data_IF_954357458278
#
_entry.id   IF_954357458278
#
_cell.length_a   1.000
_cell.length_b   1.000
_cell.length_c   1.000
_cell.angle_alpha   90.00
_cell.angle_beta   90.00
_cell.angle_gamma   90.00
#
_symmetry.space_group_name_H-M   'P 1'
#
loop_
_entity.id
_entity.type
_entity.pdbx_description
1 polymer ?
#
# COMPACT_ATOMS: atom_id res chain seq x y z
N UNK A 1 -11.26 24.85 -10.62
CA UNK A 1 -12.00 24.84 -9.45
C UNK A 1 -10.49 24.16 -8.48
N UNK A 2 -9.81 24.47 -7.75
CA UNK A 2 -8.46 23.15 -7.21
C UNK A 2 -9.53 22.96 -5.74
N UNK A 3 -10.26 21.28 -5.84
CA UNK A 3 -9.97 20.97 -4.41
C UNK A 3 -8.91 20.88 -3.79
N UNK A 4 -8.61 21.86 -2.87
CA UNK A 4 -7.47 21.24 -2.05
C UNK A 4 -7.96 20.60 -0.97
N UNK A 5 -9.60 20.33 -0.55
CA UNK A 5 -9.58 19.27 0.33
C UNK A 5 -9.35 17.83 -0.34
N UNK A 6 -9.27 17.73 -1.42
CA UNK A 6 -9.27 16.46 -2.45
C UNK A 6 -7.51 16.32 -2.11
N UNK A 7 -6.86 16.90 -2.32
CA UNK A 7 -5.01 16.89 -2.61
C UNK A 7 -4.70 16.75 -0.85
N UNK A 8 -6.05 17.28 0.24
CA UNK A 8 -5.56 16.67 1.38
C UNK A 8 -5.69 15.68 1.78
N UNK A 9 -7.08 15.13 1.43
CA UNK A 9 -7.47 13.87 1.53
C UNK A 9 -6.56 12.86 1.03
N UNK A 10 -6.20 13.14 -0.37
CA UNK A 10 -5.25 12.29 -0.66
C UNK A 10 -3.84 12.14 0.11
N UNK A 11 -3.34 13.07 0.86
CA UNK A 11 -2.59 12.99 1.81
C UNK A 11 -2.72 12.53 3.11
N UNK A 12 -3.71 12.75 3.10
CA UNK A 12 -4.21 11.79 4.51
C UNK A 12 -4.45 10.49 4.42
N UNK A 13 -5.08 9.78 3.60
CA UNK A 13 -5.10 8.40 3.13
C UNK A 13 -4.34 8.21 2.36
N UNK A 14 -3.16 8.63 1.84
CA UNK A 14 -2.02 8.09 1.73
C UNK A 14 -1.11 7.67 2.66
N UNK A 15 -1.22 8.36 3.46
CA UNK A 15 -0.30 8.41 4.48
C UNK A 15 -0.43 7.34 5.38
N UNK A 16 -1.85 6.78 5.66
CA UNK A 16 -2.07 5.74 6.67
C UNK A 16 -1.31 4.07 5.91
N UNK A 17 -1.13 3.74 4.60
CA UNK A 17 -0.44 2.82 4.05
C UNK A 17 1.20 2.95 3.94
N UNK A 18 1.53 3.76 3.13
CA UNK A 18 3.12 4.26 2.57
C UNK A 18 3.73 4.97 3.84
N UNK A 19 3.21 6.21 4.16
CA UNK A 19 3.67 7.12 4.81
C UNK A 19 4.12 5.96 6.16
N UNK A 20 3.08 5.59 6.78
CA UNK A 20 3.26 4.88 8.34
C UNK A 20 4.34 3.56 7.80
N UNK A 21 4.03 3.06 6.84
CA UNK A 21 4.69 1.90 6.94
C UNK A 21 6.44 2.12 6.46
N UNK A 22 6.54 3.34 5.70
CA UNK A 22 7.76 3.86 4.77
C UNK A 22 8.85 4.76 6.19
N UNK A 23 8.14 5.56 6.34
CA UNK A 23 8.55 6.52 7.33
C UNK A 23 8.25 6.41 8.69
N UNK A 24 7.19 5.74 9.12
CA UNK A 24 7.48 5.13 10.83
C UNK A 24 8.58 4.43 11.23
N UNK A 25 9.69 3.85 10.38
CA UNK A 25 10.87 3.41 10.68
C UNK A 25 11.96 4.50 11.19
N UNK A 26 11.38 5.65 10.01
CA UNK A 26 12.81 6.84 10.19
C UNK A 26 12.59 7.59 11.54
N UNK A 27 11.15 7.64 11.52
CA UNK A 27 10.42 8.76 12.56
C UNK A 27 10.97 7.95 14.10
N UNK A 28 10.34 6.11 14.27
CA UNK A 28 11.71 5.64 15.64
C UNK A 28 13.02 5.75 15.43
N UNK A 29 13.72 5.81 14.32
CA UNK A 29 15.05 5.91 14.35
C UNK A 29 15.36 7.00 15.21
N UNK A 30 14.97 8.40 14.51
CA UNK A 30 14.94 9.64 14.84
C UNK A 30 14.85 9.90 16.72
N UNK A 31 14.02 9.15 17.25
CA UNK A 31 13.35 9.21 18.57
C UNK A 31 13.82 8.19 19.32
N UNK A 32 14.90 7.47 18.49
CA UNK A 32 15.84 6.36 19.50
C UNK A 32 17.31 7.25 19.84
N UNK A 33 17.81 7.93 18.90
CA UNK A 33 18.65 8.46 18.84
C UNK A 33 18.89 9.95 19.70
N UNK A 34 18.27 10.38 19.97
CA UNK A 34 17.32 11.65 20.81
C UNK A 34 17.95 11.22 22.34
N UNK A 35 19.07 11.69 23.03
CA UNK A 35 19.65 10.70 23.81
C UNK A 35 19.13 11.44 25.26
N UNK A 36 18.22 11.14 25.59
CA UNK A 36 17.70 11.42 26.88
C UNK A 36 17.69 10.38 27.73
N UNK A 37 18.83 10.58 29.06
CA UNK A 37 18.88 9.68 29.88
C UNK A 37 17.63 8.96 30.64
N UNK A 38 16.60 9.16 30.13
CA UNK A 38 15.29 9.39 30.61
C UNK A 38 14.35 8.25 29.61
N UNK A 39 13.95 7.70 29.81
CA UNK A 39 12.25 7.55 29.27
C UNK A 39 11.72 8.90 28.46
N UNK A 40 11.84 8.74 27.31
CA UNK A 40 11.07 9.98 26.68
C UNK A 40 9.77 10.37 27.32
N UNK A 41 9.35 11.57 27.13
CA UNK A 41 7.74 11.68 27.91
C UNK A 41 6.81 11.99 26.72
N UNK A 42 5.69 11.64 27.19
CA UNK A 42 4.73 11.87 25.27
C UNK A 42 5.09 13.07 24.91
N UNK A 43 4.74 14.01 26.03
CA UNK A 43 5.36 15.49 25.46
C UNK A 43 6.86 15.72 24.16
N UNK A 44 7.97 15.34 24.96
CA UNK A 44 9.17 15.63 24.26
C UNK A 44 8.96 14.53 22.97
N UNK A 45 8.51 13.71 22.98
CA UNK A 45 8.20 13.09 21.37
C UNK A 45 7.22 14.06 20.49
N UNK A 46 6.03 14.42 21.24
CA UNK A 46 4.87 15.34 20.32
C UNK A 46 5.65 16.28 19.94
N UNK A 47 6.92 16.76 20.66
CA UNK A 47 7.37 18.32 20.24
C UNK A 47 8.34 18.26 19.19
N UNK A 48 9.33 17.07 19.57
CA UNK A 48 10.32 16.18 18.55
C UNK A 48 9.44 16.35 17.35
N UNK A 49 8.22 15.35 16.98
CA UNK A 49 7.76 15.37 15.99
C UNK A 49 7.05 16.19 15.17
N UNK A 50 6.05 17.30 16.15
CA UNK A 50 5.75 18.48 15.47
C UNK A 50 6.72 19.08 14.58
N UNK A 51 7.94 19.67 15.35
CA UNK A 51 9.38 20.34 14.48
C UNK A 51 9.84 19.76 13.27
N UNK A 52 9.87 18.27 13.70
CA UNK A 52 10.12 17.85 12.31
C UNK A 52 8.75 17.40 11.34
N UNK A 53 7.70 17.67 11.41
CA UNK A 53 6.61 18.05 10.48
C UNK A 53 6.87 19.15 9.93
N UNK A 54 6.84 20.04 10.95
CA UNK A 54 6.90 21.61 10.41
C UNK A 54 8.56 22.04 9.25
N UNK A 55 9.36 21.21 9.13
CA UNK A 55 10.23 21.47 8.08
C UNK A 55 9.59 20.51 6.94
N UNK A 56 9.34 19.67 7.03
CA UNK A 56 8.75 18.63 6.05
C UNK A 56 7.40 19.72 5.32
N UNK A 57 6.53 20.26 6.16
CA UNK A 57 5.29 21.21 5.50
C UNK A 57 6.23 22.41 4.53
N UNK A 58 7.30 22.84 4.96
CA UNK A 58 8.06 23.73 5.11
C UNK A 58 8.73 23.28 3.29
N UNK A 59 9.07 22.27 3.68
CA UNK A 59 10.04 21.69 2.06
C UNK A 59 9.11 21.45 0.86
N UNK A 60 7.71 20.97 1.18
CA UNK A 60 6.60 20.42 0.50
C UNK A 60 6.35 22.25 0.22
N UNK A 61 5.65 23.11 0.41
CA UNK A 61 6.04 24.36 0.11
C UNK A 61 6.91 25.16 -0.93
N UNK A 62 7.70 24.68 -0.61
CA UNK A 62 9.19 25.68 -1.49
C UNK A 62 9.13 24.67 -3.16
N UNK A 63 9.43 23.08 -2.49
CA UNK A 63 8.90 22.51 -4.00
C UNK A 63 7.59 22.80 -4.48
N UNK A 64 6.39 22.71 -4.16
CA UNK A 64 5.70 23.32 -4.48
C UNK A 64 5.46 24.56 -5.38
N UNK A 65 6.24 25.70 -4.88
CA UNK A 65 6.21 27.03 -5.04
C UNK A 65 6.89 26.83 -6.39
N UNK A 66 7.90 26.30 -6.45
CA UNK A 66 9.36 25.98 -7.56
C UNK A 66 8.22 24.74 -8.92
N UNK A 67 7.59 24.43 -8.47
CA UNK A 67 7.02 23.58 -9.38
C UNK A 67 5.65 23.85 -9.99
N UNK A 68 4.92 24.63 -9.45
CA UNK A 68 3.64 25.88 -9.80
C UNK A 68 4.65 26.74 -10.60
N UNK A 69 5.39 27.21 -10.28
CA UNK A 69 6.38 28.54 -11.23
C UNK A 69 6.46 28.16 -12.44
N UNK A 70 7.26 27.07 -12.61
CA UNK A 70 7.63 25.91 -13.82
C UNK A 70 6.81 25.56 -14.63
N UNK A 71 5.50 25.11 -13.68
CA UNK A 71 4.11 24.60 -14.42
C UNK A 71 3.45 25.85 -15.34
N UNK A 72 3.50 27.14 -14.67
CA UNK A 72 3.04 28.38 -15.11
C UNK A 72 3.61 28.45 -16.75
N UNK A 73 5.23 28.28 -16.34
CA UNK A 73 5.36 28.74 -17.88
C UNK A 73 5.61 27.46 -18.99
N UNK A 74 5.69 26.22 -18.65
CA UNK A 74 5.13 25.09 -20.00
C UNK A 74 3.98 25.32 -19.92
N UNK A 75 2.87 25.88 -19.63
CA UNK A 75 1.47 25.77 -19.81
C UNK A 75 1.37 26.77 -21.02
N UNK A 76 2.36 28.03 -20.59
CA UNK A 76 2.04 29.30 -21.54
C UNK A 76 2.88 28.54 -22.89
N UNK A 77 3.72 28.17 -22.81
CA UNK A 77 4.16 27.37 -23.72
C UNK A 77 3.66 26.31 -24.32
N UNK A 78 2.26 25.58 -24.08
CA UNK A 78 1.36 24.89 -24.89
C UNK A 78 1.93 22.98 -24.93
N UNK A 79 3.14 23.25 -24.16
CA UNK A 79 3.84 21.61 -24.19
C UNK A 79 3.14 20.61 -23.08
N UNK A 80 2.53 21.02 -22.77
CA UNK A 80 2.09 20.15 -21.58
C UNK A 80 1.35 19.14 -22.10
N UNK A 81 0.08 19.75 -22.78
CA UNK A 81 -0.62 18.19 -23.23
C UNK A 81 -0.31 16.82 -23.81
N UNK A 82 1.34 16.56 -23.90
CA UNK A 82 1.51 15.46 -24.35
C UNK A 82 2.85 14.99 -23.45
N UNK A 83 3.83 15.71 -22.49
CA UNK A 83 4.65 14.92 -21.88
C UNK A 83 3.65 14.30 -20.26
N UNK A 84 2.78 14.69 -19.92
CA UNK A 84 2.38 13.87 -18.70
C UNK A 84 2.27 12.12 -18.59
N UNK A 85 2.33 11.83 -20.18
CA UNK A 85 2.21 10.50 -19.69
C UNK A 85 3.69 9.36 -19.61
N UNK A 86 4.67 10.14 -20.80
CA UNK A 86 5.76 9.33 -20.48
C UNK A 86 7.14 9.87 -19.24
N UNK A 87 6.39 11.05 -18.94
CA UNK A 87 7.29 11.87 -17.58
C UNK A 87 6.71 10.95 -15.92
N UNK A 88 5.49 10.63 -16.25
CA UNK A 88 4.48 10.18 -15.19
C UNK A 88 5.20 8.53 -14.66
N UNK A 89 4.73 7.86 -16.23
CA UNK A 89 5.73 7.05 -16.39
C UNK A 89 7.45 6.17 -16.02
N UNK A 90 7.71 7.24 -16.08
CA UNK A 90 9.40 7.10 -15.79
C UNK A 90 9.69 7.14 -14.67
N UNK A 91 9.06 8.56 -14.20
CA UNK A 91 9.29 8.51 -12.22
C UNK A 91 8.42 7.34 -11.67
N UNK A 92 7.35 6.60 -12.25
CA UNK A 92 7.02 5.99 -11.87
C UNK A 92 7.45 4.51 -11.33
N UNK A 93 8.04 4.15 -12.93
CA UNK A 93 9.29 3.35 -12.68
C UNK A 93 10.42 3.29 -11.76
N UNK A 94 11.07 4.81 -11.82
CA UNK A 94 12.01 4.82 -11.02
C UNK A 94 11.31 4.70 -9.25
N UNK A 95 10.22 5.45 -9.20
CA UNK A 95 10.24 5.21 -7.35
C UNK A 95 9.99 3.58 -7.29
N UNK A 96 8.94 2.82 -8.38
CA UNK A 96 8.85 1.54 -8.03
C UNK A 96 9.61 0.65 -8.03
N UNK A 97 11.15 0.94 -8.68
CA UNK A 97 12.10 0.40 -8.56
C UNK A 97 13.18 0.72 -7.16
N UNK A 98 13.11 2.15 -7.23
CA UNK A 98 13.62 2.64 -5.52
C UNK A 98 13.06 1.95 -4.76
N UNK A 99 11.58 1.97 -4.05
CA UNK A 99 10.88 1.84 -3.41
C UNK A 99 10.79 0.10 -3.17
N UNK A 100 11.28 -0.66 -3.77
CA UNK A 100 11.68 -2.18 -3.95
C UNK A 100 12.61 -2.28 -3.38
N UNK A 101 13.98 -1.45 -3.79
CA UNK A 101 15.02 -1.44 -3.76
C UNK A 101 15.33 -1.24 -1.94
N UNK A 102 14.13 -0.32 -1.65
CA UNK A 102 14.46 0.03 0.00
C UNK A 102 13.50 -1.25 0.92
N UNK A 103 12.81 -1.67 0.58
CA UNK A 103 11.93 -2.73 0.61
C UNK A 103 13.04 -3.95 1.31
N UNK A 104 13.74 -4.07 0.27
CA UNK A 104 14.51 -5.47 0.03
C UNK A 104 15.27 -5.15 1.31
N UNK A 105 16.25 -4.09 1.36
CA UNK A 105 17.23 -3.16 2.42
C UNK A 105 16.29 -3.65 3.31
N UNK A 106 15.46 -3.05 3.51
CA UNK A 106 14.21 -3.34 5.25
C UNK A 106 14.37 -4.75 5.56
N UNK A 107 14.10 -5.66 4.70
CA UNK A 107 13.39 -7.09 4.93
C UNK A 107 14.54 -8.08 5.52
N UNK A 108 15.60 -7.83 4.44
CA UNK A 108 17.08 -8.57 4.81
C UNK A 108 18.31 -7.71 4.05
N UNK A 109 18.77 -6.99 5.52
CA UNK A 109 20.03 -5.99 5.55
C UNK A 109 20.81 -7.01 4.63
N UNK A 110 21.38 -7.91 4.63
CA UNK A 110 22.45 -9.02 4.02
C UNK A 110 22.25 -9.71 2.70
N UNK A 111 20.94 -9.39 2.02
CA UNK A 111 20.77 -9.24 0.46
C UNK A 111 20.69 -8.26 -0.35
N UNK A 112 21.62 -7.02 0.16
CA UNK A 112 21.61 -6.62 -1.10
C UNK A 112 22.88 -7.28 -1.95
N UNK A 113 22.81 -6.76 -3.06
CA UNK A 113 23.75 -7.08 -4.16
C UNK A 113 24.63 -6.02 -4.02
N UNK A 114 25.90 -6.22 -3.94
CA UNK A 114 26.84 -5.28 -4.06
C UNK A 114 27.34 -4.88 -5.24
N UNK A 115 26.55 -4.02 -5.98
CA UNK A 115 26.57 -3.45 -7.21
C UNK A 115 27.81 -2.47 -7.49
N UNK A 116 28.52 -3.21 -8.19
CA UNK A 116 29.70 -2.59 -9.00
C UNK A 116 29.77 -1.10 -9.50
N UNK A 117 28.57 -0.65 -9.29
CA UNK A 117 28.89 0.52 -10.55
C UNK A 117 28.51 1.56 -9.28
N UNK A 118 27.75 1.52 -8.21
CA UNK A 118 28.18 2.76 -6.99
C UNK A 118 29.50 2.59 -6.70
N UNK A 119 30.52 1.83 -7.03
CA UNK A 119 32.63 1.67 -6.29
C UNK A 119 32.39 3.05 -6.37
N UNK A 120 32.33 4.08 -6.93
CA UNK A 120 32.55 5.42 -6.99
C UNK A 120 32.11 6.36 -5.85
N UNK A 121 30.99 6.29 -5.93
CA UNK A 121 30.34 6.87 -4.57
C UNK A 121 30.29 5.99 -3.05
N UNK A 122 30.54 4.79 -3.35
CA UNK A 122 30.70 3.84 -2.14
C UNK A 122 32.71 4.12 -1.55
N UNK A 123 33.68 4.59 -2.56
CA UNK A 123 34.60 4.72 -1.92
C UNK A 123 35.03 6.27 -1.35
N UNK A 124 34.04 6.96 -1.80
CA UNK A 124 34.12 8.22 -0.96
C UNK A 124 33.46 8.32 0.57
N UNK A 125 34.76 8.63 1.85
CA UNK A 125 33.91 8.77 2.97
C UNK A 125 32.67 9.54 3.24
N UNK A 126 32.19 10.05 2.09
CA UNK A 126 31.03 10.57 2.37
C UNK A 126 29.67 9.83 2.49
N UNK A 127 29.92 8.44 2.53
CA UNK A 127 28.48 8.16 2.99
C UNK A 127 28.58 7.95 4.88
N UNK A 128 29.80 7.38 4.87
CA UNK A 128 29.95 7.63 6.36
C UNK A 128 30.36 9.21 7.19
N UNK A 129 30.81 10.16 6.38
CA UNK A 129 30.71 11.27 6.70
C UNK A 129 29.08 12.07 6.83
N UNK A 130 28.24 11.57 6.01
CA UNK A 130 26.67 12.04 6.02
C UNK A 130 26.25 11.11 6.97
N UNK A 131 26.58 9.91 7.10
CA UNK A 131 26.41 9.20 8.27
C UNK A 131 26.58 9.48 9.54
N UNK A 132 27.75 10.19 10.06
CA UNK A 132 28.48 10.97 10.94
C UNK A 132 27.81 12.14 11.20
N UNK A 133 27.56 13.05 10.37
CA UNK A 133 27.43 14.37 10.24
C UNK A 133 25.57 14.23 10.65
N UNK A 134 24.64 13.19 10.15
CA UNK A 134 23.62 12.84 10.43
C UNK A 134 23.45 12.50 12.19
N UNK A 135 24.39 11.40 12.35
CA UNK A 135 24.39 11.05 13.75
C UNK A 135 24.86 12.14 14.66
N UNK A 136 25.60 13.01 14.53
CA UNK A 136 26.46 14.06 15.56
C UNK A 136 24.95 15.46 15.12
N UNK A 137 24.47 15.42 14.26
CA UNK A 137 23.55 16.47 14.41
C UNK A 137 22.00 15.89 15.06
N UNK A 138 22.12 14.62 14.82
CA UNK A 138 20.96 13.96 15.91
C UNK A 138 21.30 14.41 17.45
N UNK A 139 22.58 14.38 17.50
CA UNK A 139 23.25 14.22 19.04
C UNK A 139 23.22 15.50 19.73
N UNK A 140 23.26 16.60 18.61
CA UNK A 140 23.29 17.80 18.68
C UNK A 140 21.75 18.34 19.18
N UNK A 141 21.54 18.67 20.45
CA UNK A 141 20.23 18.76 20.69
C UNK A 141 19.56 20.08 21.17
N UNK A 142 19.96 20.78 19.97
CA UNK A 142 19.33 22.09 19.26
C UNK A 142 17.81 21.54 18.70
N UNK A 143 17.16 23.14 18.74
CA UNK A 143 15.54 23.41 18.61
C UNK A 143 15.23 22.82 16.98
N UNK A 144 16.56 23.29 16.33
CA UNK A 144 16.29 22.80 14.82
C UNK A 144 16.74 22.04 14.47
N UNK A 145 17.56 20.87 14.84
CA UNK A 145 17.78 19.45 14.70
C UNK A 145 16.50 18.76 13.53
N UNK A 146 15.59 18.90 14.36
CA UNK A 146 14.28 17.93 14.24
C UNK A 146 13.57 18.65 12.89
N UNK A 147 13.26 20.43 12.61
CA UNK A 147 13.06 20.74 11.12
C UNK A 147 14.28 20.89 10.08
N UNK A 148 15.35 20.54 10.38
CA UNK A 148 16.42 20.45 9.47
C UNK A 148 15.83 18.92 8.89
N UNK A 149 16.01 18.03 9.71
CA UNK A 149 15.83 16.67 9.57
C UNK A 149 14.43 16.53 8.65
N UNK A 150 13.45 16.85 9.39
CA UNK A 150 12.11 17.12 8.27
C UNK A 150 12.28 17.79 7.12
N UNK A 151 12.88 18.95 6.86
CA UNK A 151 13.24 19.34 5.47
C UNK A 151 13.52 18.59 4.43
N UNK A 152 14.89 17.70 5.10
CA UNK A 152 15.63 16.73 4.12
C UNK A 152 14.83 15.48 3.62
N UNK A 153 14.03 14.50 4.86
CA UNK A 153 13.16 13.96 4.77
C UNK A 153 12.32 14.38 3.61
N UNK A 154 11.37 16.08 3.65
CA UNK A 154 10.73 15.78 2.48
C UNK A 154 11.04 16.29 1.37
N UNK A 155 12.20 16.10 1.40
CA UNK A 155 12.79 15.87 -0.07
C UNK A 155 12.23 14.45 -0.63
N UNK A 156 12.76 13.35 0.12
CA UNK A 156 12.40 12.05 -0.28
C UNK A 156 11.32 11.80 -1.22
N UNK A 157 11.55 11.35 -2.42
CA UNK A 157 10.52 11.09 -3.68
C UNK A 157 9.79 9.97 -3.18
N UNK A 158 7.94 9.82 -3.26
CA UNK A 158 7.30 9.20 -3.48
C UNK A 158 6.21 9.09 -4.09
N UNK A 159 5.24 7.95 -4.35
CA UNK A 159 4.50 8.05 -5.72
C UNK A 159 3.31 9.33 -5.32
N UNK A 160 2.59 9.44 -4.37
CA UNK A 160 2.22 10.00 -3.79
C UNK A 160 2.20 11.78 -3.33
N UNK A 161 3.58 12.06 -3.40
CA UNK A 161 4.13 12.82 -3.68
C UNK A 161 4.32 13.38 -4.62
N UNK A 162 4.70 12.84 -5.61
CA UNK A 162 4.59 13.33 -7.11
C UNK A 162 3.36 13.27 -7.88
N UNK A 163 2.02 12.53 -7.45
CA UNK A 163 0.59 12.98 -8.09
C UNK A 163 0.54 14.46 -6.99
N UNK A 164 0.81 14.72 -5.99
CA UNK A 164 0.55 15.68 -5.55
C UNK A 164 0.94 17.49 -6.59
N UNK A 165 2.90 16.91 -6.23
CA UNK A 165 3.64 17.59 -7.15
C UNK A 165 3.07 18.07 -8.39
N UNK A 166 2.58 17.01 -9.57
CA UNK A 166 2.35 16.81 -10.52
C UNK A 166 0.61 18.07 -10.80
N UNK A 167 0.11 17.33 -9.36
CA UNK A 167 -1.07 18.79 -9.76
C UNK A 167 -0.76 20.17 -9.19
N UNK A 168 0.43 20.36 -8.45
CA UNK A 168 0.80 21.34 -8.05
C UNK A 168 1.52 22.24 -9.61
N UNK A 169 1.94 21.75 -10.16
CA UNK A 169 2.18 22.03 -11.93
C UNK A 169 1.06 21.96 -12.55
N UNK A 170 -0.02 21.48 -12.66
CA UNK A 170 -1.24 21.49 -13.53
C UNK A 170 -1.97 23.36 -12.76
N UNK A 171 -1.42 23.40 -11.45
CA UNK A 171 -1.98 24.89 -11.60
C UNK A 171 -1.75 25.96 -11.67
N UNK A 172 -0.25 25.70 -12.76
CA UNK A 172 0.25 27.21 -13.55
C UNK A 172 0.22 28.13 -12.46
N UNK A 173 0.69 28.28 -11.40
CA UNK A 173 0.58 29.62 -10.64
C UNK A 173 1.22 28.89 -9.16
N UNK A 174 2.48 29.84 -8.97
CA UNK A 174 3.61 29.71 -8.13
C UNK A 174 2.42 29.61 -6.58
N UNK A 175 1.61 30.56 -6.09
CA UNK A 175 0.95 30.38 -4.59
C UNK A 175 -0.19 29.26 -5.08
N UNK A 176 -0.41 28.96 -6.36
CA UNK A 176 -1.78 28.07 -5.93
C UNK A 176 -0.59 26.66 -6.06
N UNK A 177 0.53 25.93 -6.19
CA UNK A 177 1.46 25.56 -6.88
C UNK A 177 1.77 24.96 -4.54
N UNK A 178 1.86 26.23 -4.57
CA UNK A 178 2.65 26.07 -3.42
C UNK A 178 1.82 25.83 -2.33
N UNK A 179 -0.02 26.05 -2.24
CA UNK A 179 -1.22 26.39 -1.61
C UNK A 179 -1.30 24.30 -1.85
N UNK A 180 -1.10 24.07 -2.96
CA UNK A 180 -1.58 22.41 -3.40
C UNK A 180 -1.14 22.13 -2.26
N UNK A 181 0.76 21.73 -2.28
CA UNK A 181 1.53 21.01 -1.24
C UNK A 181 1.46 20.96 -0.12
N UNK A 182 0.81 21.98 0.37
CA UNK A 182 0.83 22.97 2.04
C UNK A 182 -0.27 21.76 1.72
N UNK A 183 -1.49 21.65 1.62
CA UNK A 183 -2.53 21.03 2.00
C UNK A 183 -2.32 19.89 1.89
N UNK A 184 -1.88 19.10 0.24
CA UNK A 184 -1.25 17.85 0.83
C UNK A 184 -0.55 17.79 2.19
N UNK A 185 0.60 18.29 2.67
CA UNK A 185 1.21 18.25 3.64
C UNK A 185 0.48 18.30 4.92
N UNK A 186 -0.03 19.02 5.12
CA UNK A 186 -1.87 19.16 6.37
C UNK A 186 -2.26 17.93 6.24
N UNK A 187 -3.36 17.23 5.14
CA UNK A 187 -3.20 15.89 5.44
C UNK A 187 -2.57 15.06 5.84
N UNK A 188 -1.05 14.88 5.84
CA UNK A 188 -0.38 13.58 6.52
C UNK A 188 0.29 14.23 7.70
N UNK A 189 -0.68 15.16 8.05
CA UNK A 189 -0.15 15.84 9.59
C UNK A 189 -0.84 14.62 10.97
N UNK A 190 -1.80 14.39 10.52
CA UNK A 190 -2.40 13.39 11.52
C UNK A 190 -1.82 12.19 11.89
N UNK A 191 -2.17 11.16 10.56
CA UNK A 191 -1.24 10.49 10.71
C UNK A 191 0.41 10.08 10.72
N UNK A 192 1.14 11.45 10.59
CA UNK A 192 2.59 10.98 11.02
C UNK A 192 2.48 11.07 12.29
N UNK A 193 1.86 12.18 13.29
CA UNK A 193 1.82 12.46 14.37
C UNK A 193 1.27 11.12 15.31
N UNK A 194 0.34 10.89 15.08
CA UNK A 194 0.07 9.44 15.30
C UNK A 194 0.91 8.54 15.40
N UNK A 195 1.50 8.62 14.28
CA UNK A 195 2.97 6.92 14.13
C UNK A 195 3.81 7.32 15.47
N UNK A 196 4.35 8.65 15.10
CA UNK A 196 5.19 8.97 15.91
C UNK A 196 4.80 8.46 17.57
N UNK A 197 3.90 9.47 18.33
CA UNK A 197 3.12 9.11 19.56
C UNK A 197 3.02 7.95 19.54
N UNK A 198 2.34 7.23 19.15
CA UNK A 198 2.22 5.40 19.27
C UNK A 198 3.53 4.74 19.04
N UNK A 199 4.99 5.44 18.95
CA UNK A 199 6.09 4.39 18.99
C UNK A 199 6.31 4.73 20.58
N UNK A 200 5.92 5.73 21.21
CA UNK A 200 6.19 5.88 22.99
C UNK A 200 5.49 4.62 23.16
N UNK A 201 4.27 4.61 23.41
CA UNK A 201 3.53 3.31 23.17
C UNK A 201 3.98 1.97 23.48
N UNK A 202 4.72 1.86 21.79
CA UNK A 202 5.12 0.07 21.99
C UNK A 202 6.60 0.13 22.12
N UNK A 203 6.53 -1.40 22.76
CA UNK A 203 7.81 -2.13 23.27
C UNK A 203 9.14 -2.19 22.47
N UNK A 204 9.98 -2.30 22.50
CA UNK A 204 11.10 -2.35 21.43
C UNK A 204 10.85 -3.67 21.03
N UNK A 205 10.32 -5.16 21.17
CA UNK A 205 10.07 -6.25 20.87
C UNK A 205 9.31 -6.01 19.34
N UNK A 206 8.38 -5.14 19.71
CA UNK A 206 7.21 -4.64 18.45
C UNK A 206 7.82 -3.76 17.85
N UNK A 207 8.34 -3.29 17.89
CA UNK A 207 9.15 -1.88 17.01
C UNK A 207 9.71 -2.65 15.84
N UNK A 208 10.78 -3.69 16.57
CA UNK A 208 11.65 -4.54 15.37
C UNK A 208 10.77 -5.32 13.95
N UNK A 209 9.01 -5.55 15.05
CA UNK A 209 8.65 -6.92 13.92
C UNK A 209 7.79 -5.18 13.37
N UNK A 210 7.56 -4.45 13.40
CA UNK A 210 6.43 -3.12 13.08
C UNK A 210 7.79 -2.76 11.46
N UNK A 211 9.28 -2.45 12.01
CA UNK A 211 10.14 -2.03 11.08
C UNK A 211 9.83 -2.94 9.91
N UNK A 212 10.23 -4.60 10.25
CA UNK A 212 10.61 -5.82 9.15
C UNK A 212 8.89 -5.99 8.32
N UNK A 213 7.88 -5.51 9.16
CA UNK A 213 6.36 -5.47 8.37
C UNK A 213 6.59 -4.22 7.55
N UNK A 214 6.90 -3.28 7.74
CA UNK A 214 6.99 -1.74 7.09
C UNK A 214 8.22 -1.98 5.33
N UNK A 215 8.56 -3.22 5.25
CA UNK A 215 9.65 -3.04 4.43
C UNK A 215 8.94 -4.12 3.47
N UNK A 216 8.10 -5.21 4.12
CA UNK A 216 7.26 -5.94 3.47
C UNK A 216 6.12 -5.09 2.61
N UNK A 217 5.49 -3.99 3.14
CA UNK A 217 4.81 -3.33 2.63
C UNK A 217 5.06 -2.31 1.87
N UNK A 218 6.43 -1.79 1.96
CA UNK A 218 7.21 -0.86 1.16
C UNK A 218 7.36 -1.72 -0.28
N UNK A 219 7.89 -3.27 -0.01
CA UNK A 219 8.15 -3.88 -1.08
C UNK A 219 6.94 -3.82 -2.00
N UNK A 220 6.26 -4.32 -1.42
CA UNK A 220 4.22 -4.43 -2.29
C UNK A 220 4.08 -3.15 -2.83
N UNK A 221 4.14 -2.28 -2.02
CA UNK A 221 3.33 -0.59 -2.57
C UNK A 221 4.73 -0.66 -4.07
N UNK A 222 5.95 -0.95 -3.87
CA UNK A 222 6.99 -0.43 -5.23
C UNK A 222 6.41 -1.37 -5.90
N UNK A 223 6.36 -2.54 -6.05
CA UNK A 223 5.78 -3.61 -6.98
C UNK A 223 4.72 -3.20 -7.82
N UNK A 224 3.78 -2.97 -6.90
CA UNK A 224 2.53 -2.35 -7.39
C UNK A 224 2.55 -1.31 -8.44
N UNK A 225 3.66 -0.25 -7.80
CA UNK A 225 4.26 1.22 -8.40
C UNK A 225 4.94 0.67 -10.01
N UNK A 226 5.29 -0.25 -9.83
CA UNK A 226 5.74 -0.59 -11.28
C UNK A 226 5.03 -1.60 -11.99
N UNK A 227 3.87 -2.26 -11.44
CA UNK A 227 3.24 -2.93 -12.31
C UNK A 227 2.43 -1.87 -12.81
N UNK A 228 1.84 -0.44 -12.05
CA UNK A 228 0.85 0.16 -12.55
C UNK A 228 1.57 1.26 -13.90
N UNK A 229 2.08 0.50 -14.89
CA UNK A 229 2.61 1.31 -15.71
C UNK A 229 1.80 0.66 -17.44
N UNK A 230 1.51 1.91 -17.86
CA UNK A 230 1.13 2.37 -19.04
C UNK A 230 -0.88 1.92 -19.88
N UNK A 231 -1.20 0.76 -19.02
CA UNK A 231 -1.94 0.39 -19.30
C UNK A 231 -3.19 0.34 -18.01
N UNK A 232 -4.31 0.73 -18.44
CA UNK A 232 -5.60 1.06 -16.96
C UNK A 232 -5.84 0.12 -16.32
N UNK A 233 -4.77 -0.75 -16.05
CA UNK A 233 -5.30 -1.93 -15.10
C UNK A 233 -5.63 -1.85 -13.93
N UNK A 234 -6.59 -2.31 -13.23
CA UNK A 234 -6.90 -2.25 -11.87
C UNK A 234 -6.70 -3.56 -11.29
N UNK A 235 -5.27 -3.48 -10.36
CA UNK A 235 -4.42 -4.07 -10.07
C UNK A 235 -5.09 -4.50 -8.77
N UNK A 236 -6.09 -3.71 -7.76
CA UNK A 236 -6.61 -3.52 -6.77
C UNK A 236 -7.77 -4.65 -6.87
N UNK A 237 -7.96 -4.89 -7.44
CA UNK A 237 -9.62 -6.48 -7.79
C UNK A 237 -8.01 -7.26 -7.96
N UNK A 238 -7.28 -7.53 -8.42
CA UNK A 238 -6.39 -8.67 -8.48
C UNK A 238 -5.34 -8.92 -7.55
N UNK A 239 -5.01 -7.66 -6.73
CA UNK A 239 -4.61 -7.89 -5.21
C UNK A 239 -5.64 -8.23 -4.33
N UNK A 240 -7.10 -8.18 -4.25
CA UNK A 240 -7.87 -8.72 -3.34
C UNK A 240 -7.97 -9.98 -3.52
N UNK A 241 -8.07 -10.65 -4.65
CA UNK A 241 -8.54 -11.89 -5.05
C UNK A 241 -7.27 -12.68 -4.86
N UNK A 242 -5.73 -12.16 -4.71
CA UNK A 242 -4.44 -13.16 -4.24
C UNK A 242 -4.69 -12.81 -2.56
N UNK A 243 -4.95 -11.82 -2.09
CA UNK A 243 -5.22 -11.83 -0.75
C UNK A 243 -5.92 -12.35 -0.22
N UNK A 244 -7.02 -12.94 -0.93
CA UNK A 244 -8.21 -13.63 -0.27
C UNK A 244 -7.69 -15.60 -0.55
N UNK A 245 -7.54 -16.18 -1.73
CA UNK A 245 -6.51 -16.97 -1.94
C UNK A 245 -5.43 -17.45 -1.32
N UNK A 246 -4.54 -16.49 -0.44
CA UNK A 246 -3.63 -16.98 0.13
C UNK A 246 -4.09 -17.22 1.30
N UNK A 247 -5.49 -16.38 2.31
CA UNK A 247 -5.96 -16.52 3.00
C UNK A 247 -6.90 -17.56 3.52
N UNK A 248 -7.15 -18.03 2.53
CA UNK A 248 -7.99 -19.75 2.15
C UNK A 248 -6.79 -20.89 1.92
N UNK A 249 -6.01 -20.44 1.42
CA UNK A 249 -4.28 -21.75 1.46
C UNK A 249 -4.16 -21.83 2.38
N UNK A 250 -3.61 -20.51 3.08
CA UNK A 250 -2.70 -20.43 4.65
C UNK A 250 -3.09 -21.25 5.47
N UNK A 251 -3.91 -22.36 5.74
CA UNK A 251 -4.53 -23.55 6.72
C UNK A 251 -3.97 -24.80 6.09
N UNK A 252 -4.33 -24.85 5.51
CA UNK A 252 -3.85 -26.58 4.53
C UNK A 252 -2.55 -26.18 4.59
N UNK A 253 -2.08 -25.49 4.20
CA UNK A 253 -0.62 -25.35 3.88
C UNK A 253 0.56 -25.15 4.98
N UNK A 254 -0.03 -24.94 5.75
CA UNK A 254 0.60 -24.11 7.07
C UNK A 254 1.91 -25.49 7.46
N UNK A 255 1.46 -26.44 7.02
CA UNK A 255 2.85 -27.72 7.77
C UNK A 255 3.81 -27.03 6.59
N UNK A 256 4.22 -26.91 5.11
CA UNK A 256 4.91 -26.04 4.25
C UNK A 256 5.66 -25.70 4.18
N UNK A 257 4.52 -24.01 4.46
CA UNK A 257 5.04 -22.62 4.47
C UNK A 257 3.81 -22.22 5.69
N UNK A 258 4.11 -21.93 6.95
CA UNK A 258 3.96 -21.40 7.76
C UNK A 258 3.74 -19.78 7.82
N UNK A 259 4.15 -18.95 7.16
CA UNK A 259 4.55 -17.61 7.09
C UNK A 259 2.87 -16.63 6.56
N UNK A 260 2.08 -17.86 5.38
CA UNK A 260 0.68 -16.94 5.31
C UNK A 260 0.07 -17.07 6.58
N UNK A 261 -0.19 -18.07 7.50
CA UNK A 261 -0.82 -18.98 8.51
C UNK A 261 -0.33 -17.37 9.30
N UNK A 262 0.31 -16.67 9.67
CA UNK A 262 1.02 -16.29 10.77
C UNK A 262 0.06 -14.57 9.98
N UNK A 263 -0.25 -14.12 9.03
CA UNK A 263 -0.80 -13.30 8.33
C UNK A 263 -2.24 -13.60 7.98
N UNK A 264 -2.50 -14.61 8.18
CA UNK A 264 -3.55 -15.25 7.31
C UNK A 264 -5.22 -13.71 7.78
N UNK A 265 -4.98 -13.29 8.94
CA UNK A 265 -6.31 -12.20 9.28
C UNK A 265 -5.88 -10.86 8.61
N UNK A 266 -4.29 -10.37 8.71
CA UNK A 266 -4.23 -9.20 7.66
C UNK A 266 -4.72 -9.55 6.13
N UNK A 267 -4.27 -10.71 5.66
CA UNK A 267 -4.35 -11.24 4.19
C UNK A 267 -6.23 -11.25 4.05
N UNK A 268 -6.62 -11.15 4.92
CA UNK A 268 -8.19 -11.59 4.42
C UNK A 268 -9.30 -10.14 5.34
N UNK A 269 -8.70 -8.95 6.17
CA UNK A 269 -8.95 -8.05 5.97
C UNK A 269 -8.55 -6.76 4.89
N UNK A 270 -7.04 -6.89 4.36
CA UNK A 270 -6.59 -6.71 3.38
C UNK A 270 -7.24 -6.96 1.86
N UNK A 271 -7.65 -8.39 1.32
CA UNK A 271 -8.72 -8.60 0.57
C UNK A 271 -10.05 -7.60 0.54
N UNK A 272 -10.25 -7.31 1.46
CA UNK A 272 -11.48 -6.40 1.49
C UNK A 272 -11.66 -5.37 1.41
N UNK A 273 -10.56 -4.54 2.24
CA UNK A 273 -10.20 -3.36 2.11
C UNK A 273 -9.70 -2.93 0.11
N UNK A 274 -9.14 -4.06 -0.22
CA UNK A 274 -8.63 -4.16 -1.80
C UNK A 274 -10.03 -3.98 -2.32
N UNK A 275 -10.69 -5.05 -1.76
CA UNK A 275 -12.03 -5.26 -2.78
C UNK A 275 -12.99 -3.71 -2.50
N UNK A 276 -13.23 -3.02 -1.99
CA UNK A 276 -13.75 -1.79 -1.42
C UNK A 276 -13.20 -0.74 -2.49
N UNK A 277 -11.52 -0.20 -2.29
CA UNK A 277 -10.92 0.00 -3.49
C UNK A 277 -11.20 0.08 -4.61
N UNK A 278 -11.31 -1.58 -4.87
CA UNK A 278 -11.89 -1.95 -6.49
C UNK A 278 -13.16 -1.49 -6.92
N UNK A 279 -13.94 -1.83 -6.42
CA UNK A 279 -15.15 -0.86 -6.64
C UNK A 279 -15.24 0.43 -6.72
N UNK A 280 -14.84 1.05 -5.85
CA UNK A 280 -14.86 2.85 -5.62
C UNK A 280 -14.20 3.21 -6.84
N UNK A 281 -13.06 2.71 -7.30
CA UNK A 281 -12.00 2.65 -8.65
C UNK A 281 -13.28 2.44 -9.67
N UNK A 282 -13.88 1.50 -9.78
CA UNK A 282 -14.84 1.04 -11.04
C UNK A 282 -16.42 2.05 -10.75
N UNK A 283 -16.72 2.40 -10.04
CA UNK A 283 -17.70 3.15 -9.72
C UNK A 283 -17.57 4.99 -10.22
N UNK A 284 -16.20 5.26 -10.06
CA UNK A 284 -15.86 6.54 -10.15
C UNK A 284 -15.11 6.35 -12.15
N UNK A 285 -15.02 5.44 -12.42
CA UNK A 285 -14.29 5.27 -13.88
C UNK A 285 -14.91 4.82 -14.72
N UNK A 286 -15.85 4.00 -14.13
CA UNK A 286 -16.94 3.51 -15.62
C UNK A 286 -18.03 4.20 -15.36
N UNK A 287 -18.42 4.05 -14.21
CA UNK A 287 -19.68 4.61 -13.77
C UNK A 287 -19.91 6.53 -13.98
N UNK A 288 -18.66 7.25 -13.87
CA UNK A 288 -19.41 8.41 -13.62
C UNK A 288 -20.08 8.88 -12.58
N UNK A 289 -19.91 8.22 -11.31
CA UNK A 289 -21.18 8.10 -10.55
C UNK A 289 -22.46 7.82 -10.69
N UNK A 290 -22.76 7.87 -11.91
CA UNK A 290 -23.96 7.40 -12.27
C UNK A 290 -24.42 6.03 -12.76
N UNK A 291 -25.71 5.54 -11.81
CA UNK A 291 -25.76 4.22 -11.88
C UNK A 291 -26.77 3.41 -12.80
N UNK A 292 -27.24 5.00 -13.88
CA UNK A 292 -28.36 4.57 -15.03
C UNK A 292 -27.34 4.01 -16.43
N UNK A 293 -25.74 3.88 -15.98
CA UNK A 293 -25.04 3.22 -16.87
C UNK A 293 -25.22 1.57 -16.98
N UNK A 294 -25.78 1.06 -15.61
CA UNK A 294 -26.15 0.11 -15.71
C UNK A 294 -26.75 -1.17 -16.30
N UNK A 295 -27.90 -0.22 -17.07
CA UNK A 295 -29.10 -0.52 -17.86
C UNK A 295 -28.76 -1.11 -18.90
N UNK A 296 -27.72 0.01 -19.65
CA UNK A 296 -26.77 -0.16 -20.80
C UNK A 296 -25.70 -1.78 -21.03
N UNK A 297 -25.29 -2.33 -19.87
CA UNK A 297 -24.33 -3.26 -19.94
C UNK A 297 -25.03 -4.59 -20.65
N UNK A 298 -24.08 -5.58 -21.42
CA UNK A 298 -24.99 -6.70 -21.35
C UNK A 298 -25.40 -7.47 -20.35
N UNK A 299 -26.23 -8.52 -20.57
CA UNK A 299 -26.75 -9.40 -19.12
C UNK A 299 -25.50 -9.67 -18.83
N UNK A 300 -24.56 -11.04 -19.24
CA UNK A 300 -23.59 -11.33 -18.92
C UNK A 300 -22.48 -10.65 -18.06
N UNK A 301 -22.07 -9.11 -18.36
CA UNK A 301 -21.35 -8.37 -17.61
C UNK A 301 -22.29 -8.11 -16.32
N UNK A 302 -23.59 -7.68 -16.26
CA UNK A 302 -24.45 -7.31 -14.84
C UNK A 302 -24.68 -8.61 -14.38
N UNK A 303 -24.28 -9.83 -14.61
CA UNK A 303 -24.00 -11.09 -14.08
C UNK A 303 -23.15 -11.33 -13.39
N UNK A 304 -21.65 -10.85 -14.20
CA UNK A 304 -20.07 -10.75 -13.51
C UNK A 304 -20.45 -9.90 -12.40
N UNK A 305 -21.65 -8.51 -12.52
CA UNK A 305 -21.53 -6.98 -11.59
C UNK A 305 -21.77 -7.88 -10.28
N UNK A 306 -23.02 -8.22 -9.68
CA UNK A 306 -23.86 -9.32 -9.35
C UNK A 306 -23.28 -10.60 -8.08
N UNK A 307 -22.10 -11.25 -9.22
CA UNK A 307 -21.78 -12.14 -8.78
C UNK A 307 -20.42 -11.19 -7.90
N UNK A 308 -20.12 -9.84 -8.05
CA UNK A 308 -18.97 -9.26 -7.56
C UNK A 308 -19.71 -8.48 -6.34
N UNK A 309 -20.65 -8.05 -6.34
CA UNK A 309 -21.49 -7.32 -4.76
C UNK A 309 -21.61 -8.58 -3.72
N UNK A 310 -22.28 -10.13 -4.49
CA UNK A 310 -22.96 -10.64 -3.49
C UNK A 310 -21.47 -11.14 -2.64
N UNK A 311 -20.31 -11.61 -3.72
CA UNK A 311 -19.27 -12.01 -2.93
C UNK A 311 -18.53 -10.97 -1.85
N UNK A 312 -18.44 -9.61 -2.03
CA UNK A 312 -17.84 -8.39 -0.94
C UNK A 312 -18.72 -8.72 -0.05
N UNK A 313 -20.60 -8.70 -0.33
CA UNK A 313 -21.50 -9.12 0.66
C UNK A 313 -20.91 -10.35 1.48
N UNK A 314 -20.81 -11.06 1.07
CA UNK A 314 -20.45 -12.27 1.98
C UNK A 314 -18.96 -12.52 2.87
N UNK A 315 -17.95 -11.72 2.32
CA UNK A 315 -16.49 -11.22 3.28
C UNK A 315 -16.80 -10.30 4.34
N UNK A 316 -17.60 -9.23 3.97
CA UNK A 316 -17.82 -8.24 4.66
C UNK A 316 -17.87 -8.35 6.32
N UNK A 317 -18.82 -9.38 6.38
CA UNK A 317 -19.21 -9.84 7.89
C UNK A 317 -17.60 -10.48 8.78
N UNK A 318 -16.99 -11.11 7.81
CA UNK A 318 -15.60 -11.85 8.17
C UNK A 318 -14.47 -10.68 8.71
N UNK A 319 -14.38 -9.82 7.72
CA UNK A 319 -13.84 -8.47 7.97
C UNK A 319 -14.20 -7.38 8.98
N UNK A 320 -15.38 -7.50 9.35
CA UNK A 320 -16.02 -6.41 10.49
C UNK A 320 -15.55 -7.09 12.15
N UNK A 321 -15.82 -8.98 11.41
CA UNK A 321 -15.47 -9.20 12.87
C UNK A 321 -13.91 -9.99 13.30
N UNK A 322 -13.11 -8.88 12.65
CA UNK A 322 -11.69 -9.54 12.93
C UNK A 322 -10.96 -9.10 13.89
N UNK A 323 -11.80 -8.32 14.82
CA UNK A 323 -11.35 -7.69 15.96
C UNK A 323 -10.77 -9.27 17.39
N UNK A 324 -10.08 -8.49 18.35
CA UNK A 324 -10.33 -10.16 19.13
C UNK A 324 -11.11 -10.24 20.12
N UNK A 325 -11.60 -8.76 20.51
CA UNK A 325 -13.19 -8.55 21.07
C UNK A 325 -14.29 -9.41 20.30
N UNK A 326 -14.62 -9.34 19.51
CA UNK A 326 -15.88 -9.86 18.35
C UNK A 326 -15.97 -11.39 18.25
N UNK A 327 -14.44 -11.88 17.80
CA UNK A 327 -14.29 -13.24 18.09
C UNK A 327 -14.68 -13.84 19.08
N UNK A 328 -14.01 -13.37 20.21
CA UNK A 328 -14.22 -14.09 21.67
C UNK A 328 -15.64 -13.98 22.11
N UNK A 329 -16.29 -13.37 21.73
CA UNK A 329 -18.16 -12.89 21.58
C UNK A 329 -18.75 -13.87 20.69
N UNK A 330 -18.26 -13.91 19.64
CA UNK A 330 -18.33 -14.99 18.84
C UNK A 330 -18.43 -16.32 18.84
N UNK A 331 -17.84 -16.80 19.65
CA UNK A 331 -16.59 -18.19 19.69
C UNK A 331 -17.43 -19.29 18.30
N UNK A 332 -18.36 -20.53 18.67
CA UNK A 332 -18.08 -21.02 17.36
C UNK A 332 -18.95 -20.51 16.43
N UNK A 333 -19.77 -19.15 16.47
CA UNK A 333 -20.38 -18.92 14.79
C UNK A 333 -18.97 -17.98 14.76
N UNK A 334 -18.37 -17.89 14.74
CA UNK A 334 -17.34 -17.04 13.75
C UNK A 334 -16.63 -17.64 13.34
N UNK A 335 -16.46 -18.95 13.03
CA UNK A 335 -16.21 -19.78 12.40
C UNK A 335 -17.16 -19.83 11.37
N UNK A 336 -18.56 -20.25 11.32
CA UNK A 336 -19.33 -20.08 10.50
C UNK A 336 -19.62 -18.78 9.05
N UNK A 337 -18.95 -17.40 9.99
CA UNK A 337 -18.56 -16.33 9.19
C UNK A 337 -17.32 -16.36 8.58
N UNK A 338 -16.31 -17.42 9.06
CA UNK A 338 -15.09 -17.21 8.36
C UNK A 338 -15.61 -18.57 6.98
N UNK A 339 -16.66 -18.81 7.30
CA UNK A 339 -17.08 -20.43 5.75
C UNK A 339 -17.13 -19.34 4.74
N UNK A 340 -18.43 -18.38 4.98
CA UNK A 340 -18.51 -17.47 3.91
C UNK A 340 -17.69 -17.21 2.87
N UNK A 341 -16.36 -16.79 3.24
CA UNK A 341 -15.16 -16.59 2.12
C UNK A 341 -15.45 -17.42 1.21
N UNK A 342 -15.74 -18.88 1.04
CA UNK A 342 -15.18 -19.97 0.53
C UNK A 342 -16.44 -19.62 -0.73
N UNK A 343 -17.74 -19.52 -0.60
CA UNK A 343 -18.77 -19.14 -1.52
C UNK A 343 -18.25 -17.97 -2.56
N UNK A 344 -17.30 -17.08 -1.55
CA UNK A 344 -17.43 -15.57 -2.08
C UNK A 344 -15.72 -16.30 -2.84
N UNK A 345 -14.99 -16.85 -3.28
CA UNK A 345 -14.12 -16.68 -3.85
C UNK A 345 -14.27 -17.23 -5.39
N UNK A 346 -15.54 -18.71 -4.69
CA UNK A 346 -16.04 -18.56 -6.59
C UNK A 346 -16.51 -17.85 -6.75
N UNK A 347 -17.70 -16.97 -6.50
CA UNK A 347 -18.17 -15.76 -6.75
C UNK A 347 -17.56 -14.82 -7.43
N UNK A 348 -15.97 -14.09 -6.61
CA UNK A 348 -15.10 -13.54 -7.24
C UNK A 348 -14.50 -13.77 -8.69
N UNK A 349 -14.46 -15.71 -8.85
CA UNK A 349 -13.80 -16.42 -9.66
C UNK A 349 -14.71 -16.16 -11.05
N UNK A 350 -16.26 -16.27 -10.90
CA UNK A 350 -17.10 -15.80 -11.95
C UNK A 350 -16.68 -14.35 -11.85
N UNK A 351 -17.46 -13.56 -11.20
CA UNK A 351 -17.00 -12.01 -11.55
C UNK A 351 -16.14 -11.76 -12.17
N UNK A 352 -14.74 -12.66 -12.46
CA UNK A 352 -13.35 -11.74 -12.79
C UNK A 352 -13.73 -12.78 -14.22
N UNK A 353 -14.11 -14.08 -14.66
CA UNK A 353 -13.85 -14.36 -15.57
C UNK A 353 -15.16 -13.86 -16.64
N UNK A 354 -16.86 -13.23 -15.88
CA UNK A 354 -17.81 -12.80 -16.69
C UNK A 354 -17.32 -11.56 -16.94
N UNK A 355 -17.54 -10.31 -16.16
CA UNK A 355 -17.15 -8.80 -16.45
C UNK A 355 -15.93 -8.74 -17.63
N UNK A 356 -14.78 -9.68 -17.06
CA UNK A 356 -13.34 -9.29 -18.00
C UNK A 356 -12.77 -7.89 -17.16
N UNK A 357 -12.22 -8.25 -16.16
CA UNK A 357 -10.84 -7.06 -15.72
C UNK A 357 -10.45 -6.53 -17.39
N UNK A 358 -9.83 -5.30 -17.37
CA UNK A 358 -8.95 -5.48 -18.17
C UNK A 358 -7.48 -6.05 -18.58
N UNK A 359 -7.36 -7.01 -18.01
CA UNK A 359 -6.35 -8.56 -17.93
C UNK A 359 -7.23 -9.04 -19.34
N UNK A 360 -8.25 -9.12 -19.79
CA UNK A 360 -9.20 -10.10 -20.63
C UNK A 360 -10.31 -9.34 -21.44
N UNK A 361 -10.55 -8.42 -21.70
CA UNK A 361 -11.48 -7.92 -21.83
C UNK A 361 -11.82 -7.07 -23.52
N UNK A 362 -11.00 -7.63 -24.72
CA UNK A 362 -12.02 -7.67 -25.55
C UNK A 362 -12.73 -8.68 -26.19
N UNK A 363 -14.06 -9.25 -26.58
CA UNK A 363 -14.96 -10.24 -27.06
C UNK A 363 -13.45 -10.97 -28.40
N UNK A 364 -12.68 -10.21 -28.59
CA UNK A 364 -11.86 -11.18 -29.23
C UNK A 364 -11.09 -12.18 -28.49
N UNK A 365 -11.59 -13.52 -29.26
CA UNK A 365 -11.37 -14.82 -28.89
C UNK A 365 -9.58 -14.90 -28.88
N UNK A 366 -9.03 -13.89 -28.89
CA UNK A 366 -7.49 -14.39 -28.79
C UNK A 366 -7.22 -15.47 -27.55
N UNK A 367 -6.05 -16.51 -28.80
CA UNK A 367 -5.89 -17.60 -27.78
C UNK A 367 -5.56 -17.42 -26.31
N UNK A 368 -4.21 -16.10 -25.78
CA UNK A 368 -3.80 -15.90 -24.79
C UNK A 368 -5.04 -15.49 -23.78
N UNK A 369 -6.65 -15.39 -23.98
CA UNK A 369 -7.41 -14.59 -22.96
C UNK A 369 -8.30 -16.14 -22.48
N UNK A 370 -7.94 -17.11 -23.24
CA UNK A 370 -9.09 -18.35 -23.11
C UNK A 370 -7.84 -18.98 -22.20
N UNK A 371 -6.48 -18.79 -22.22
CA UNK A 371 -5.38 -19.91 -21.68
C UNK A 371 -5.48 -18.94 -19.88
N UNK A 372 -5.44 -17.93 -19.89
CA UNK A 372 -5.90 -17.05 -18.17
C UNK A 372 -6.79 -17.52 -17.44
N UNK A 373 -7.99 -16.66 -18.56
CA UNK A 373 -9.27 -17.58 -17.86
C UNK A 373 -9.50 -19.06 -17.39
N UNK A 374 -8.90 -19.71 -18.01
CA UNK A 374 -9.00 -21.39 -17.27
C UNK A 374 -7.79 -21.31 -16.66
N UNK A 375 -6.73 -21.10 -16.79
CA UNK A 375 -5.44 -20.69 -15.78
C UNK A 375 -6.43 -20.42 -13.97
N UNK A 376 -7.29 -19.20 -13.76
CA UNK A 376 -7.59 -19.09 -13.27
C UNK A 376 -9.00 -19.71 -12.41
N UNK A 377 -9.23 -20.32 -13.18
CA UNK A 377 -10.25 -21.30 -12.83
C UNK A 377 -9.63 -22.30 -12.15
N UNK A 378 -8.73 -23.06 -12.87
CA UNK A 378 -7.18 -24.31 -12.89
C UNK A 378 -6.95 -24.23 -11.41
N UNK A 379 -6.84 -22.76 -11.13
CA UNK A 379 -5.92 -21.96 -9.37
C UNK A 379 -7.04 -22.32 -8.73
N UNK A 380 -8.04 -21.62 -8.85
CA UNK A 380 -9.56 -21.74 -8.21
C UNK A 380 -9.87 -23.26 -7.31
N UNK A 381 -10.14 -23.82 -8.60
CA UNK A 381 -9.96 -25.27 -8.28
C UNK A 381 -9.20 -26.25 -7.37
N UNK A 382 -8.02 -25.93 -7.69
CA UNK A 382 -6.84 -26.26 -6.63
C UNK A 382 -6.91 -25.99 -5.34
N UNK A 383 -7.23 -24.74 -5.28
CA UNK A 383 -7.80 -23.86 -3.74
C UNK A 383 -8.71 -24.84 -3.25
N UNK A 384 -9.68 -25.21 -3.95
CA UNK A 384 -10.58 -25.82 -3.27
C UNK A 384 -10.25 -27.39 -2.55
N UNK A 385 -9.68 -27.66 -3.91
CA UNK A 385 -8.98 -29.17 -3.64
C UNK A 385 -8.28 -29.43 -2.19
N UNK A 386 -7.52 -28.56 -2.57
CA UNK A 386 -6.44 -28.54 -1.07
C UNK A 386 -7.22 -27.85 0.10
N UNK A 387 -8.03 -27.36 0.18
CA UNK A 387 -9.23 -27.07 1.45
C UNK A 387 -9.95 -28.66 1.76
N UNK A 388 -10.38 -29.06 0.54
CA UNK A 388 -11.39 -30.69 0.81
C UNK A 388 -10.60 -31.78 1.57
N UNK A 389 -11.04 -31.82 3.00
CA UNK A 389 -10.00 -33.09 3.53
C UNK A 389 -10.01 -34.28 2.94
N UNK A 390 -10.73 -34.76 1.68
CA UNK A 390 -11.33 -36.12 1.58
C UNK A 390 -9.86 -36.06 0.40
N UNK A 391 -9.48 -34.87 0.00
CA UNK A 391 -8.62 -35.38 -1.02
C UNK A 391 -6.95 -35.86 -0.80
N UNK A 392 -6.17 -35.01 0.27
CA UNK A 392 -5.63 -35.26 1.37
C UNK A 392 -5.78 -36.98 1.61
N UNK A 393 -7.08 -37.39 1.82
CA UNK A 393 -7.35 -38.86 2.35
C UNK A 393 -7.01 -39.84 0.95
N UNK A 394 -7.47 -39.65 -0.07
CA UNK A 394 -7.22 -39.87 -1.69
C UNK A 394 -5.70 -39.97 -1.67
N UNK A 395 -4.91 -38.75 -1.53
CA UNK A 395 -3.22 -38.81 -1.99
C UNK A 395 -2.79 -39.30 -0.60
N UNK A 396 -3.60 -39.97 0.27
CA UNK A 396 -2.23 -40.65 1.44
C UNK A 396 -1.33 -39.67 1.62
N UNK A 397 -1.76 -38.48 1.83
CA UNK A 397 -0.74 -37.14 2.42
C UNK A 397 -2.06 -36.30 3.78
N UNK A 398 -2.58 -37.56 4.24
CA UNK A 398 -3.21 -36.96 5.53
C UNK A 398 -2.74 -36.26 6.88
N UNK A 399 -1.19 -36.92 6.69
CA UNK A 399 -0.11 -36.69 8.02
C UNK A 399 0.49 -35.04 7.67
N UNK A 400 -0.31 -34.59 6.40
CA UNK A 400 0.31 -33.35 6.25
C UNK A 400 -1.06 -31.89 6.44
N UNK A 401 -2.62 -32.47 6.60
CA UNK A 401 -3.22 -32.02 6.85
C UNK A 401 -3.31 -31.08 8.22
N UNK A 402 -3.56 -30.28 8.53
CA UNK A 402 -3.83 -29.67 9.80
C UNK A 402 -5.19 -29.34 9.65
N UNK A 403 -6.00 -30.20 10.62
CA UNK A 403 -7.48 -29.92 10.42
C UNK A 403 -8.08 -29.11 11.29
N UNK A 404 -9.47 -28.69 11.24
CA UNK A 404 -9.85 -27.36 11.93
C UNK A 404 -10.17 -27.35 13.30
N UNK A 405 -9.92 -28.71 13.92
CA UNK A 405 -10.09 -29.11 15.47
C UNK A 405 -8.55 -29.40 15.68
N UNK A 406 -7.66 -28.50 16.53
CA UNK A 406 -7.06 -28.70 17.97
C UNK A 406 -7.00 -27.71 18.19
N UNK A 407 -7.47 -27.31 18.97
CA UNK A 407 -7.94 -26.42 20.77
C UNK A 407 -6.68 -26.72 21.42
N UNK A 408 -5.47 -25.42 20.95
CA UNK A 408 -4.55 -25.48 22.16
C UNK A 408 -4.92 -24.96 23.70
#
# INVERSE_FOLDING_TARGET
>A
MIDLFLVMLLGFLGSFGHCAGMCGPLTVAFSLSHKSNTSPTWQEQLYFHSLLNLGRLASYAIVGIGIGGLGSILIAGGQFAGLDSIFRQGMAIFTGALLIWFGLAQIRPKWMPKFPILHPLTQGNLHEKLGRAMVKLSEAGHWWTPTLLGIIWGLIPCGFLYAAQIKAAETGNIWLGGATMLAFGLGTLPTMLGVGISTALVSANRRSQLFRMGGWVTLIIGVVTLLRNGDMVDYTGHGALLCLMLALIARPISRFWSNPLRYRRLLGVGAFVLSLAHVSYMFDHTFNWNLSGLSFMLPIHQTGMWAGIIALVLITPAALTSFDSLMNALGKGWRQIHLLSVPALILCAIHTGLVGSHYLGELTSTMGQQLRTVLLVIITLSILLVRSPLIWSILSLAKFYAPPNQPK
#
